data_IF_893281373390
#
_entry.id   IF_893281373390
#
_cell.length_a   1.000
_cell.length_b   1.000
_cell.length_c   1.000
_cell.angle_alpha   90.00
_cell.angle_beta   90.00
_cell.angle_gamma   90.00
#
_symmetry.space_group_name_H-M   'P 1'
#
loop_
_entity.id
_entity.type
_entity.pdbx_description
1 polymer ?
#
# COMPACT_ATOMS: atom_id res chain seq x y z
N UNK A 1 -20.25 -9.06 5.80
CA UNK A 1 -19.79 -8.24 4.73
C UNK A 1 -19.75 -9.00 3.48
N UNK A 2 -20.00 -9.11 2.70
CA UNK A 2 -20.85 -9.36 1.20
C UNK A 2 -19.76 -9.38 0.28
N UNK A 3 -19.18 -10.38 -0.61
CA UNK A 3 -18.51 -10.60 -1.69
C UNK A 3 -19.71 -10.20 -3.64
N UNK A 4 -20.03 -9.29 -4.28
CA UNK A 4 -21.24 -9.11 -4.79
C UNK A 4 -20.04 -9.55 -6.26
N UNK A 5 -20.52 -10.22 -7.05
CA UNK A 5 -19.82 -11.52 -7.75
C UNK A 5 -20.75 -11.00 -9.48
N UNK A 6 -19.80 -10.55 -10.04
CA UNK A 6 -20.77 -11.13 -12.01
C UNK A 6 -19.86 -12.18 -12.58
N UNK A 7 -20.36 -12.95 -13.30
CA UNK A 7 -19.37 -13.80 -14.31
C UNK A 7 -19.82 -14.05 -15.57
N UNK A 8 -19.43 -13.98 -16.33
CA UNK A 8 -19.42 -14.84 -17.84
C UNK A 8 -19.22 -16.18 -18.43
N UNK A 9 -19.61 -16.80 -18.95
CA UNK A 9 -19.41 -18.35 -18.96
C UNK A 9 -19.46 -18.53 -20.90
N UNK A 10 -18.61 -18.30 -21.75
CA UNK A 10 -18.59 -18.35 -22.78
C UNK A 10 -18.83 -16.87 -23.12
N UNK A 11 -20.04 -16.73 -24.21
CA UNK A 11 -21.18 -15.75 -24.29
C UNK A 11 -21.96 -14.84 -23.29
N UNK A 12 -22.24 -16.20 -22.07
CA UNK A 12 -23.47 -16.58 -21.65
C UNK A 12 -23.13 -15.77 -20.01
N UNK A 13 -23.72 -14.31 -19.99
CA UNK A 13 -23.72 -13.48 -18.46
C UNK A 13 -24.53 -13.59 -17.73
N UNK A 14 -23.99 -14.58 -17.04
CA UNK A 14 -24.59 -14.70 -15.16
C UNK A 14 -25.04 -13.94 -14.55
N UNK A 15 -25.98 -14.09 -13.99
CA UNK A 15 -26.87 -13.01 -12.92
C UNK A 15 -25.96 -12.77 -11.76
N UNK A 16 -25.73 -11.51 -11.45
CA UNK A 16 -25.04 -10.99 -10.03
C UNK A 16 -25.67 -11.88 -8.99
N UNK A 17 -24.23 -12.42 -8.27
CA UNK A 17 -24.35 -13.31 -6.81
C UNK A 17 -23.45 -12.89 -5.81
N UNK A 18 -24.52 -13.14 -4.71
CA UNK A 18 -23.59 -12.52 -3.32
C UNK A 18 -23.12 -13.84 -2.23
N UNK A 19 -22.33 -13.85 -2.24
CA UNK A 19 -20.69 -14.76 -1.35
C UNK A 19 -20.98 -14.17 0.35
N UNK A 20 -20.73 -14.60 1.38
CA UNK A 20 -20.01 -13.98 2.49
C UNK A 20 -18.72 -13.41 2.73
N UNK A 21 -18.45 -12.65 2.56
CA UNK A 21 -16.75 -12.53 2.28
C UNK A 21 -16.16 -13.47 4.44
N UNK A 22 -16.31 -14.72 4.26
CA UNK A 22 -15.28 -15.86 5.30
C UNK A 22 -15.26 -16.80 4.66
N UNK A 23 -14.52 -17.66 5.29
CA UNK A 23 -13.90 -18.87 4.29
C UNK A 23 -15.17 -19.93 3.77
N UNK A 24 -16.30 -19.72 4.65
CA UNK A 24 -17.68 -21.02 3.95
C UNK A 24 -17.72 -20.22 2.32
N UNK A 25 -18.28 -18.75 2.21
CA UNK A 25 -18.51 -17.90 1.19
C UNK A 25 -17.10 -17.76 0.62
N UNK A 26 -16.13 -18.13 0.65
CA UNK A 26 -14.57 -18.36 -0.55
C UNK A 26 -15.09 -19.76 -0.88
N UNK A 27 -15.08 -20.40 -0.17
CA UNK A 27 -15.41 -21.88 -0.71
C UNK A 27 -16.51 -21.87 -1.58
N UNK A 28 -17.41 -21.21 -1.08
CA UNK A 28 -19.10 -21.34 -2.15
C UNK A 28 -18.54 -20.91 -3.62
N UNK A 29 -18.00 -19.30 -3.39
CA UNK A 29 -17.76 -19.19 -4.62
C UNK A 29 -16.38 -19.53 -5.52
N UNK A 30 -15.75 -20.57 -5.03
CA UNK A 30 -14.65 -21.02 -5.78
C UNK A 30 -15.95 -22.14 -6.50
N UNK A 31 -16.49 -23.20 -5.87
CA UNK A 31 -17.45 -24.13 -6.39
C UNK A 31 -18.14 -23.55 -7.22
N UNK A 32 -18.54 -22.25 -7.52
CA UNK A 32 -19.63 -21.76 -8.11
C UNK A 32 -18.93 -21.23 -9.39
N UNK A 33 -17.31 -20.52 -9.25
CA UNK A 33 -16.27 -20.03 -10.50
C UNK A 33 -16.13 -21.73 -11.63
N UNK A 34 -16.08 -22.96 -10.59
CA UNK A 34 -15.49 -23.93 -11.59
C UNK A 34 -16.74 -24.29 -11.87
N UNK A 35 -18.06 -24.30 -11.64
CA UNK A 35 -19.25 -25.25 -11.58
C UNK A 35 -19.15 -26.03 -13.61
N UNK A 36 -18.76 -25.17 -14.29
CA UNK A 36 -18.48 -25.08 -15.66
C UNK A 36 -17.60 -25.62 -16.37
N UNK A 37 -16.58 -25.42 -15.58
CA UNK A 37 -14.93 -25.46 -16.70
C UNK A 37 -14.13 -26.16 -15.91
N UNK A 38 -12.94 -26.68 -16.30
CA UNK A 38 -11.87 -27.00 -15.17
C UNK A 38 -11.08 -25.75 -14.81
N UNK A 39 -11.07 -24.54 -15.97
CA UNK A 39 -10.42 -23.03 -15.08
C UNK A 39 -11.71 -21.76 -15.41
N UNK A 40 -11.03 -21.25 -14.10
CA UNK A 40 -11.57 -19.89 -14.47
C UNK A 40 -10.53 -18.64 -14.40
N UNK A 41 -10.93 -17.50 -15.03
CA UNK A 41 -10.49 -16.18 -14.66
C UNK A 41 -10.73 -15.26 -13.62
N UNK A 42 -10.72 -15.27 -12.34
CA UNK A 42 -11.18 -14.47 -11.75
C UNK A 42 -10.46 -12.68 -11.33
N UNK A 43 -11.40 -11.91 -11.47
CA UNK A 43 -10.51 -9.80 -11.29
C UNK A 43 -10.73 -9.51 -10.45
N UNK A 44 -10.26 -9.25 -9.63
CA UNK A 44 -11.18 -8.30 -8.16
C UNK A 44 -10.19 -7.10 -7.81
N UNK A 45 -10.93 -6.33 -7.13
CA UNK A 45 -9.89 -4.94 -6.79
C UNK A 45 -9.19 -5.15 -5.30
N UNK A 46 -8.38 -4.57 -5.14
CA UNK A 46 -7.23 -4.54 -4.15
C UNK A 46 -8.05 -3.23 -3.13
N UNK A 47 -8.79 -4.10 -2.12
CA UNK A 47 -9.73 -2.79 -0.97
C UNK A 47 -8.71 -3.64 -0.04
N UNK A 48 -7.62 -3.83 0.54
CA UNK A 48 -7.16 -4.27 1.73
C UNK A 48 -7.24 -5.41 2.57
N UNK A 49 -7.52 -4.82 3.40
CA UNK A 49 -7.63 -6.17 4.75
C UNK A 49 -8.81 -6.87 4.06
N UNK A 50 -9.94 -6.46 3.22
CA UNK A 50 -10.80 -6.93 3.11
C UNK A 50 -10.85 -8.03 1.59
N UNK A 51 -10.05 -7.33 0.91
CA UNK A 51 -9.48 -8.47 -0.32
C UNK A 51 -8.51 -9.41 0.10
N UNK A 52 -7.71 -9.01 0.41
CA UNK A 52 -6.40 -9.61 0.69
C UNK A 52 -6.89 -11.93 1.23
N UNK A 53 -7.91 -12.09 2.25
CA UNK A 53 -7.90 -13.34 2.69
C UNK A 53 -8.87 -14.12 1.41
N UNK A 54 -9.64 -13.41 0.39
CA UNK A 54 -10.27 -13.77 -0.40
C UNK A 54 -9.21 -14.27 -1.72
N UNK A 55 -8.51 -13.27 -2.18
CA UNK A 55 -7.53 -13.58 -2.70
C UNK A 55 -6.59 -14.59 -2.81
N UNK A 56 -6.14 -14.73 -1.45
CA UNK A 56 -5.26 -15.71 -1.14
C UNK A 56 -6.18 -17.14 -1.36
N UNK A 57 -7.54 -17.12 -0.81
CA UNK A 57 -8.08 -18.37 -0.82
C UNK A 57 -8.55 -18.90 -2.41
N UNK A 58 -8.52 -17.59 -3.06
CA UNK A 58 -8.44 -17.80 -4.63
C UNK A 58 -7.14 -18.54 -5.57
N UNK A 59 -6.36 -17.91 -5.09
CA UNK A 59 -4.94 -18.38 -5.68
C UNK A 59 -4.33 -19.60 -4.93
N UNK A 60 -4.92 -19.96 -3.84
CA UNK A 60 -4.77 -21.39 -3.31
C UNK A 60 -5.72 -22.54 -4.27
N UNK A 61 -6.70 -21.94 -4.68
CA UNK A 61 -7.17 -22.94 -5.40
C UNK A 61 -7.23 -23.53 -7.08
N UNK A 62 -7.50 -24.49 -6.73
CA UNK A 62 -6.60 -25.49 -8.06
C UNK A 62 -7.68 -24.84 -9.21
N UNK A 63 -7.16 -24.78 -10.55
CA UNK A 63 -8.27 -23.88 -11.28
C UNK A 63 -8.53 -22.41 -11.47
N UNK A 64 -7.81 -22.16 -10.74
CA UNK A 64 -8.68 -20.40 -10.87
C UNK A 64 -7.05 -19.17 -10.60
N UNK A 65 -7.20 -18.54 -11.97
CA UNK A 65 -6.41 -17.77 -12.36
C UNK A 65 -6.56 -16.21 -11.34
N UNK A 66 -6.00 -15.76 -10.54
CA UNK A 66 -6.68 -14.18 -9.85
C UNK A 66 -5.95 -13.17 -10.44
N UNK A 67 -6.37 -12.53 -10.82
CA UNK A 67 -5.63 -10.85 -10.93
C UNK A 67 -6.48 -10.00 -10.13
N UNK A 68 -5.32 -9.36 -8.91
CA UNK A 68 -5.50 -8.51 -8.04
C UNK A 68 -5.85 -6.96 -8.52
N UNK A 69 -6.44 -6.12 -9.22
CA UNK A 69 -6.47 -4.63 -9.36
C UNK A 69 -6.36 -3.65 -8.54
N UNK A 70 -5.61 -2.90 -8.91
CA UNK A 70 -5.75 -1.19 -8.50
C UNK A 70 -7.14 -0.64 -8.66
N UNK A 71 -7.62 -0.02 -6.97
CA UNK A 71 -9.15 0.07 -7.46
C UNK A 71 -9.55 1.51 -8.58
N UNK A 72 -8.05 2.39 -8.47
CA UNK A 72 -7.91 3.48 -9.57
C UNK A 72 -8.31 3.04 -11.12
N UNK A 73 -7.70 1.99 -11.44
CA UNK A 73 -7.83 1.50 -12.44
C UNK A 73 -8.86 1.28 -13.30
N UNK A 74 -9.85 0.27 -12.54
CA UNK A 74 -11.24 0.15 -12.41
C UNK A 74 -11.71 1.22 -12.82
N UNK A 75 -11.94 2.21 -11.85
CA UNK A 75 -12.35 3.66 -11.85
C UNK A 75 -11.95 4.31 -13.15
N UNK A 76 -10.86 4.63 -13.72
CA UNK A 76 -10.58 5.06 -14.91
C UNK A 76 -11.12 3.96 -16.15
N UNK A 77 -11.30 2.64 -16.22
CA UNK A 77 -11.29 2.25 -17.03
C UNK A 77 -13.70 2.63 -17.00
N UNK A 78 -14.22 2.67 -16.34
CA UNK A 78 -15.37 2.77 -15.88
C UNK A 78 -15.74 4.23 -16.13
N UNK A 79 -14.77 5.01 -15.92
CA UNK A 79 -14.99 6.67 -16.31
C UNK A 79 -14.91 6.50 -17.80
N UNK A 80 -14.17 6.34 -18.42
CA UNK A 80 -13.78 6.01 -19.94
C UNK A 80 -15.06 5.39 -20.86
N UNK A 81 -15.89 4.62 -19.84
CA UNK A 81 -17.11 3.27 -20.25
C UNK A 81 -18.12 4.12 -20.33
N UNK A 82 -18.08 5.64 -20.07
CA UNK A 82 -18.93 6.47 -19.42
C UNK A 82 -20.55 6.26 -18.42
N UNK A 83 -20.07 5.21 -17.93
CA UNK A 83 -20.77 4.59 -16.97
C UNK A 83 -21.09 5.54 -15.77
N UNK A 84 -22.46 5.89 -15.25
CA UNK A 84 -22.88 6.43 -14.59
C UNK A 84 -23.80 5.86 -13.37
N UNK A 85 -23.90 6.17 -12.29
CA UNK A 85 -23.97 5.27 -11.19
C UNK A 85 -23.55 4.71 -9.75
N UNK A 86 -23.54 4.02 -9.20
CA UNK A 86 -22.83 3.57 -7.94
C UNK A 86 -23.94 2.42 -7.39
N UNK A 87 -23.58 1.43 -7.41
CA UNK A 87 -24.36 0.14 -6.94
C UNK A 87 -23.15 -0.95 -6.86
N UNK A 88 -22.79 -2.08 -5.98
CA UNK A 88 -22.14 -3.40 -5.89
C UNK A 88 -22.25 -4.22 -7.32
N UNK A 89 -23.57 -4.19 -7.47
CA UNK A 89 -24.03 -4.87 -8.40
C UNK A 89 -23.15 -4.25 -10.48
N UNK A 90 -23.40 -2.89 -10.09
CA UNK A 90 -22.41 -2.29 -11.30
C UNK A 90 -21.10 -2.38 -11.08
N UNK A 91 -20.82 -2.23 -10.06
CA UNK A 91 -19.55 -2.19 -9.86
C UNK A 91 -18.18 -3.52 -10.40
N UNK A 92 -19.07 -5.00 -10.06
CA UNK A 92 -18.86 -6.19 -10.20
C UNK A 92 -18.92 -6.14 -11.49
N UNK A 93 -20.49 -5.60 -12.29
CA UNK A 93 -19.68 -5.97 -13.69
C UNK A 93 -18.97 -4.99 -14.42
N UNK A 94 -18.99 -4.07 -13.38
CA UNK A 94 -17.49 -3.45 -14.40
C UNK A 94 -15.75 -3.83 -14.32
N UNK A 95 -15.71 -4.29 -13.16
CA UNK A 95 -14.62 -5.56 -12.64
C UNK A 95 -14.59 -6.54 -13.70
N UNK A 96 -16.02 -7.29 -14.07
CA UNK A 96 -16.37 -8.25 -15.57
C UNK A 96 -15.85 -7.63 -16.83
N UNK A 97 -16.09 -6.41 -17.08
CA UNK A 97 -16.07 -5.78 -18.30
C UNK A 97 -14.40 -5.36 -18.51
N UNK A 98 -13.65 -5.20 -17.38
CA UNK A 98 -12.65 -4.59 -17.01
C UNK A 98 -11.64 -6.09 -17.36
N UNK A 99 -11.94 -7.27 -16.71
CA UNK A 99 -11.73 -8.45 -17.31
C UNK A 99 -11.22 -8.83 -18.39
N UNK A 100 -12.11 -8.51 -18.91
CA UNK A 100 -12.64 -8.97 -20.72
C UNK A 100 -11.97 -8.49 -21.57
N UNK A 101 -11.51 -7.18 -21.35
CA UNK A 101 -10.89 -6.49 -22.40
C UNK A 101 -10.02 -5.72 -21.84
N UNK A 102 -9.26 -6.04 -20.02
CA UNK A 102 -7.57 -5.62 -20.22
C UNK A 102 -6.93 -7.04 -20.51
N UNK A 103 -6.04 -6.52 -20.50
CA UNK A 103 -4.86 -7.59 -20.51
C UNK A 103 -4.84 -8.11 -19.40
N UNK A 104 -5.05 -9.44 -18.98
CA UNK A 104 -4.85 -9.90 -17.47
C UNK A 104 -3.87 -10.56 -17.06
N UNK A 105 -3.30 -10.46 -15.89
CA UNK A 105 -2.13 -10.03 -15.33
C UNK A 105 -2.16 -11.15 -14.04
N UNK A 106 -2.14 -12.15 -13.75
CA UNK A 106 -1.48 -13.20 -12.64
C UNK A 106 -1.41 -12.48 -11.58
N UNK A 107 -1.88 -12.99 -10.04
CA UNK A 107 -1.38 -12.28 -8.92
C UNK A 107 -0.71 -12.99 -8.40
N UNK A 108 0.77 -13.00 -7.77
CA UNK A 108 1.20 -13.41 -7.39
C UNK A 108 1.05 -13.05 -5.51
N UNK A 109 0.59 -13.42 -4.73
CA UNK A 109 0.60 -13.51 -3.59
C UNK A 109 2.29 -13.00 -3.03
N UNK A 110 2.23 -11.90 -1.66
CA UNK A 110 3.59 -11.81 -1.25
C UNK A 110 3.64 -13.12 -0.44
N UNK A 111 5.15 -13.26 -0.06
CA UNK A 111 4.78 -14.69 1.14
C UNK A 111 4.24 -13.91 2.55
N UNK A 112 4.01 -14.91 3.63
CA UNK A 112 3.06 -14.83 5.27
C UNK A 112 4.06 -13.91 5.88
N UNK A 113 5.46 -13.56 5.41
CA UNK A 113 6.77 -13.00 6.21
C UNK A 113 6.68 -11.29 5.91
N UNK A 114 6.27 -11.19 4.50
CA UNK A 114 6.37 -10.31 3.68
C UNK A 114 4.64 -9.37 4.38
N UNK A 115 4.02 -9.93 4.30
CA UNK A 115 2.68 -9.55 4.56
C UNK A 115 2.80 -9.15 5.92
N UNK A 116 2.89 -9.92 7.26
CA UNK A 116 3.72 -9.79 8.49
C UNK A 116 4.38 -8.80 8.77
N UNK A 117 5.51 -8.66 8.33
CA UNK A 117 6.45 -7.44 8.43
C UNK A 117 5.72 -6.14 8.04
N UNK A 118 4.75 -6.33 6.66
CA UNK A 118 4.03 -4.73 6.13
C UNK A 118 3.04 -4.73 7.36
N UNK A 119 2.69 -5.37 7.99
CA UNK A 119 1.47 -5.49 8.90
C UNK A 119 2.26 -4.62 10.28
N UNK A 120 3.23 -4.71 11.00
CA UNK A 120 4.21 -4.77 11.74
C UNK A 120 4.43 -3.41 11.97
N UNK A 121 5.23 -3.11 10.59
CA UNK A 121 5.69 -1.52 9.90
C UNK A 121 5.18 -0.90 9.98
N UNK A 122 3.79 -0.79 9.47
CA UNK A 122 2.79 -0.02 9.05
C UNK A 122 1.92 0.36 10.82
N UNK A 123 1.63 -0.61 11.71
CA UNK A 123 1.71 -0.50 12.76
C UNK A 123 2.12 0.30 14.09
N UNK A 124 3.70 0.22 13.48
CA UNK A 124 4.85 1.73 14.17
C UNK A 124 4.42 2.57 13.33
N UNK A 125 3.98 2.76 12.45
CA UNK A 125 3.78 4.49 11.55
C UNK A 125 2.21 5.09 12.58
N UNK A 126 1.35 4.08 12.77
CA UNK A 126 0.25 4.32 13.94
C UNK A 126 0.57 4.71 15.23
N UNK A 127 1.14 3.76 15.75
CA UNK A 127 1.54 3.99 17.01
C UNK A 127 2.34 5.23 17.28
N UNK A 128 3.70 5.51 16.22
CA UNK A 128 4.19 6.90 16.04
C UNK A 128 2.96 8.09 15.78
N UNK A 129 2.18 7.97 15.12
CA UNK A 129 1.10 9.01 14.94
C UNK A 129 0.12 9.43 16.17
N UNK A 130 0.02 8.31 16.98
CA UNK A 130 -0.64 8.08 18.40
C UNK A 130 0.38 9.25 19.19
N UNK A 131 1.12 8.74 19.44
CA UNK A 131 2.54 9.50 20.42
C UNK A 131 2.66 10.81 20.00
N UNK A 132 2.52 10.73 18.70
CA UNK A 132 2.92 12.38 18.40
C UNK A 132 1.63 13.32 18.85
N UNK A 133 0.84 12.21 18.48
CA UNK A 133 -0.78 13.44 19.23
C UNK A 133 -0.62 13.45 20.63
N UNK A 134 -0.35 12.63 21.44
CA UNK A 134 -0.46 12.33 23.14
C UNK A 134 0.95 13.46 23.64
N UNK A 135 1.78 13.72 22.92
CA UNK A 135 2.95 14.57 23.04
C UNK A 135 2.59 16.08 22.97
N UNK A 136 1.62 16.62 21.59
CA UNK A 136 1.06 17.66 21.32
C UNK A 136 -0.06 17.79 22.87
N UNK A 137 -0.79 17.08 23.23
CA UNK A 137 -1.83 17.14 23.99
C UNK A 137 -0.68 17.51 25.65
N UNK A 138 0.14 16.50 26.29
CA UNK A 138 0.85 16.93 26.73
C UNK A 138 1.50 18.15 27.23
N UNK A 139 1.94 18.55 25.92
CA UNK A 139 2.28 20.09 26.18
C UNK A 139 1.78 21.52 26.25
N UNK A 140 0.13 21.30 25.58
CA UNK A 140 -0.58 21.86 25.59
C UNK A 140 -1.15 21.92 27.64
N UNK A 141 -1.25 20.78 27.58
CA UNK A 141 -1.74 20.37 29.22
C UNK A 141 -0.22 21.51 30.32
N UNK A 142 0.88 21.18 29.75
CA UNK A 142 1.96 21.86 30.44
C UNK A 142 2.05 23.15 30.60
N UNK A 143 1.43 23.80 29.46
CA UNK A 143 1.20 25.10 29.43
C UNK A 143 0.25 25.64 30.52
N UNK A 144 -0.79 25.07 30.86
CA UNK A 144 -1.88 25.48 32.20
C UNK A 144 -1.30 25.30 33.21
N UNK A 145 -0.20 25.08 33.72
CA UNK A 145 0.36 24.89 34.94
C UNK A 145 -0.09 24.48 36.11
N UNK A 146 -0.95 24.47 37.43
CA UNK A 146 -1.02 23.77 38.08
C UNK A 146 -2.35 23.18 37.51
N UNK A 147 -3.49 23.87 36.87
CA UNK A 147 -4.43 23.22 36.38
C UNK A 147 -4.48 21.82 35.33
N UNK A 148 -3.11 22.00 35.03
CA UNK A 148 -2.94 20.97 33.70
C UNK A 148 -2.32 20.05 34.07
N UNK A 149 -1.66 19.79 35.45
CA UNK A 149 -0.83 19.03 35.86
C UNK A 149 -1.37 17.71 36.06
N UNK A 150 -2.70 17.01 36.23
CA UNK A 150 -3.66 15.65 36.18
C UNK A 150 -3.38 15.30 35.01
N UNK A 151 -3.53 16.16 33.87
CA UNK A 151 -3.48 15.71 31.96
C UNK A 151 -2.32 15.73 31.73
N UNK A 152 -1.03 16.19 32.30
CA UNK A 152 0.01 16.05 32.01
C UNK A 152 0.63 14.94 32.33
N UNK A 153 0.61 14.58 33.93
CA UNK A 153 0.81 13.03 33.83
C UNK A 153 0.35 12.20 33.28
N UNK A 154 -1.38 11.93 33.57
CA UNK A 154 -1.33 11.26 32.42
C UNK A 154 -1.30 10.89 30.91
N UNK A 155 -1.12 11.84 30.46
CA UNK A 155 -0.44 11.72 29.10
C UNK A 155 0.77 11.46 28.62
N UNK A 156 1.81 11.78 29.87
CA UNK A 156 2.99 11.27 30.21
C UNK A 156 3.28 9.65 30.67
N UNK A 157 2.00 8.73 31.07
CA UNK A 157 2.12 7.90 31.09
C UNK A 157 1.37 6.84 29.84
N UNK A 158 0.92 7.39 29.66
CA UNK A 158 0.57 6.86 28.28
C UNK A 158 1.30 7.01 26.69
N UNK A 159 2.32 7.86 26.80
CA UNK A 159 3.22 8.09 26.07
C UNK A 159 4.78 7.15 26.67
N UNK A 160 4.61 7.06 27.56
CA UNK A 160 5.93 5.98 27.78
C UNK A 160 5.46 4.67 27.87
N UNK A 161 3.81 4.41 27.64
CA UNK A 161 3.26 2.89 26.96
C UNK A 161 3.34 3.20 25.41
N UNK A 162 3.05 3.95 24.90
CA UNK A 162 3.37 3.49 23.76
C UNK A 162 4.69 3.47 22.62
N UNK A 163 5.35 4.56 23.82
CA UNK A 163 7.47 4.11 23.70
C UNK A 163 7.80 2.89 23.38
N UNK A 164 7.08 1.77 24.80
CA UNK A 164 7.48 0.37 24.65
C UNK A 164 7.09 0.02 23.91
N UNK A 165 5.77 -0.08 23.24
CA UNK A 165 4.86 -0.59 22.26
C UNK A 165 5.58 -0.30 21.07
N UNK A 166 6.00 0.59 20.94
CA UNK A 166 6.98 1.22 19.60
C UNK A 166 8.04 0.37 19.35
N UNK A 167 8.88 0.05 20.69
CA UNK A 167 10.06 -0.12 20.64
C UNK A 167 10.04 -1.74 20.57
N UNK A 168 9.10 -2.68 21.07
CA UNK A 168 8.28 -4.08 20.88
C UNK A 168 8.46 -4.44 19.48
N UNK A 169 7.71 -3.80 18.46
CA UNK A 169 6.96 -3.69 17.60
C UNK A 169 8.44 -3.89 16.22
N UNK A 170 8.99 -2.77 16.84
CA UNK A 170 10.55 -2.38 16.21
C UNK A 170 11.69 -3.64 16.11
N UNK A 171 11.51 -3.92 17.54
CA UNK A 171 12.46 -5.21 18.02
C UNK A 171 11.91 -6.31 17.07
N UNK A 172 10.49 -6.93 16.81
CA UNK A 172 9.89 -7.88 16.54
C UNK A 172 10.25 -7.80 14.49
N UNK A 173 10.03 -6.43 13.78
CA UNK A 173 10.06 -6.39 12.66
C UNK A 173 11.90 -6.55 12.47
N UNK A 174 12.16 -6.50 13.33
CA UNK A 174 14.00 -6.46 12.85
C UNK A 174 14.12 -7.79 12.71
N UNK A 175 13.72 -8.81 13.91
CA UNK A 175 14.04 -9.73 14.43
C UNK A 175 13.31 -11.19 12.70
N UNK A 176 12.15 -10.15 12.39
CA UNK A 176 11.32 -11.22 11.52
C UNK A 176 12.15 -10.91 10.08
N UNK A 177 12.56 -9.99 10.05
CA UNK A 177 13.39 -9.59 8.59
C UNK A 177 14.99 -9.97 8.58
N UNK A 178 15.48 -10.28 9.70
CA UNK A 178 16.55 -11.14 9.86
C UNK A 178 16.87 -13.08 9.83
N UNK A 179 15.75 -13.02 10.52
CA UNK A 179 15.45 -14.79 9.96
C UNK A 179 14.98 -15.45 8.84
N UNK A 180 14.58 -14.24 8.35
CA UNK A 180 13.58 -14.61 7.02
C UNK A 180 15.42 -14.92 5.48
N UNK A 181 15.83 -15.35 5.11
CA UNK A 181 17.07 -14.98 4.16
C UNK A 181 16.70 -13.98 3.41
N UNK A 182 15.37 -14.53 2.40
CA UNK A 182 15.26 -13.79 1.67
C UNK A 182 14.91 -12.04 1.47
N UNK A 183 14.55 -11.58 2.91
CA UNK A 183 14.08 -10.61 3.37
C UNK A 183 15.72 -9.63 3.75
N UNK A 184 16.66 -10.65 4.54
CA UNK A 184 17.87 -10.07 4.86
C UNK A 184 18.64 -9.45 4.01
N UNK A 185 18.81 -10.35 3.18
CA UNK A 185 19.43 -10.21 1.76
C UNK A 185 19.27 -9.18 0.83
N UNK A 186 17.69 -8.85 1.15
CA UNK A 186 17.24 -7.19 0.44
C UNK A 186 17.53 -6.38 1.41
N UNK A 187 17.59 -6.28 2.86
CA UNK A 187 17.39 -5.04 3.80
C UNK A 187 19.16 -5.26 4.00
N UNK A 188 20.08 -5.84 3.74
CA UNK A 188 21.28 -5.70 3.63
C UNK A 188 22.09 -5.05 2.05
N UNK A 189 21.21 -5.05 1.28
CA UNK A 189 20.95 -4.64 0.13
C UNK A 189 20.37 -2.74 0.07
N UNK A 190 19.27 -2.89 1.36
CA UNK A 190 18.69 -1.32 1.16
C UNK A 190 20.32 -0.84 2.05
N UNK A 191 20.77 -1.82 3.25
CA UNK A 191 22.12 -0.60 3.53
C UNK A 191 22.95 -0.31 3.01
N UNK A 192 23.44 -0.50 1.47
CA UNK A 192 24.64 -0.31 1.15
C UNK A 192 23.72 1.22 0.94
N UNK A 193 22.52 1.49 0.93
CA UNK A 193 22.32 2.84 0.35
C UNK A 193 22.76 4.41 1.58
N UNK A 194 23.72 5.14 1.21
CA UNK A 194 24.35 6.33 2.29
C UNK A 194 22.41 6.82 3.01
N UNK A 195 22.33 6.87 3.61
CA UNK A 195 20.89 7.16 4.61
C UNK A 195 19.87 6.15 5.26
N UNK A 196 19.93 4.86 5.02
CA UNK A 196 19.40 4.22 4.79
C UNK A 196 19.92 3.22 6.20
N UNK A 197 19.85 3.30 7.78
CA UNK A 197 20.11 2.51 8.78
C UNK A 197 18.76 1.71 8.62
N UNK A 198 18.89 0.55 9.88
CA UNK A 198 17.75 -0.46 10.49
C UNK A 198 16.50 -0.48 9.89
N UNK A 199 16.18 0.64 11.06
CA UNK A 199 14.83 1.03 11.07
C UNK A 199 14.54 1.93 10.20
N UNK A 200 14.69 2.47 9.45
CA UNK A 200 14.35 2.63 7.84
C UNK A 200 14.12 1.80 7.08
N UNK A 201 15.62 1.14 6.88
CA UNK A 201 15.95 -0.36 5.89
C UNK A 201 14.01 -1.09 6.01
N UNK A 202 14.09 -1.95 7.06
CA UNK A 202 12.57 -2.66 7.37
C UNK A 202 11.68 -1.75 7.10
N UNK A 203 11.74 -0.56 7.20
CA UNK A 203 10.59 -0.09 7.06
C UNK A 203 10.02 0.27 5.00
N UNK A 204 10.90 0.13 4.62
CA UNK A 204 11.48 0.22 3.05
C UNK A 204 11.23 -0.59 2.52
N UNK A 205 11.94 -2.46 3.35
CA UNK A 205 11.89 -3.41 2.96
C UNK A 205 10.44 -3.92 2.83
N UNK A 206 9.71 -3.56 3.79
CA UNK A 206 8.31 -4.19 4.11
C UNK A 206 7.41 -3.65 2.81
N UNK A 207 7.38 -2.76 2.31
CA UNK A 207 6.24 -2.02 1.31
C UNK A 207 6.88 -2.41 -0.18
N UNK A 208 8.70 -2.68 -0.26
CA UNK A 208 8.71 -3.09 -1.25
C UNK A 208 8.83 -4.58 -1.78
N UNK A 209 9.21 -5.28 -1.03
CA UNK A 209 9.12 -6.98 -0.76
C UNK A 209 7.80 -7.39 -1.02
N UNK A 210 6.73 -6.61 -0.97
CA UNK A 210 5.23 -6.85 -1.23
C UNK A 210 4.91 -6.60 -2.90
N UNK A 211 5.91 -5.98 -3.65
CA UNK A 211 5.64 -5.47 -5.08
C UNK A 211 6.47 -6.87 -5.87
N UNK A 212 5.54 -6.60 -7.12
CA UNK A 212 6.16 -7.69 -8.38
C UNK A 212 7.82 -7.11 -8.60
N UNK A 213 8.52 -8.38 -8.79
CA UNK A 213 9.81 -8.41 -8.83
C UNK A 213 10.37 -7.30 -10.10
N UNK A 214 9.53 -8.08 -11.46
CA UNK A 214 9.80 -7.07 -12.29
C UNK A 214 9.57 -5.62 -12.52
N UNK A 215 8.87 -4.72 -11.39
CA UNK A 215 8.47 -3.64 -11.58
C UNK A 215 10.16 -2.70 -12.24
N UNK A 216 9.96 -1.34 -13.22
CA UNK A 216 10.75 -0.73 -13.46
C UNK A 216 10.51 0.61 -12.51
N UNK A 217 11.95 1.52 -12.55
CA UNK A 217 12.82 2.57 -12.01
C UNK A 217 11.16 3.23 -11.92
N UNK A 218 10.71 3.91 -12.96
CA UNK A 218 9.83 4.40 -12.85
C UNK A 218 7.74 3.86 -12.44
N UNK A 219 8.20 2.87 -12.73
CA UNK A 219 7.09 2.48 -11.77
C UNK A 219 6.83 2.18 -10.12
N UNK A 220 8.47 1.98 -9.91
CA UNK A 220 8.86 2.44 -8.63
C UNK A 220 8.47 3.62 -7.74
N UNK A 221 8.63 4.25 -8.55
CA UNK A 221 8.17 6.36 -8.41
C UNK A 221 7.28 6.57 -8.60
N UNK A 222 6.38 6.14 -9.42
CA UNK A 222 4.38 6.04 -9.97
C UNK A 222 4.40 5.20 -8.39
N UNK A 223 4.40 4.30 -7.75
CA UNK A 223 4.11 3.87 -6.79
C UNK A 223 4.43 4.16 -5.25
N UNK A 224 5.07 4.88 -5.44
CA UNK A 224 5.72 5.71 -3.77
C UNK A 224 4.76 6.92 -4.42
N UNK A 225 4.62 7.17 -5.25
CA UNK A 225 3.26 8.49 -5.65
C UNK A 225 4.66 10.01 -5.84
N UNK A 226 6.22 9.19 -6.22
CA UNK A 226 6.73 10.78 -5.83
C UNK A 226 7.00 10.99 -7.58
N UNK A 227 6.27 10.47 -8.15
CA UNK A 227 6.44 10.82 -10.05
C UNK A 227 5.79 12.29 -9.83
N UNK A 228 6.39 13.22 -10.49
CA UNK A 228 5.68 14.81 -10.79
C UNK A 228 5.01 14.75 -11.93
N UNK A 229 3.87 15.17 -11.41
CA UNK A 229 2.85 15.54 -12.28
C UNK A 229 2.74 17.05 -13.49
N UNK A 230 3.45 16.61 -14.28
CA UNK A 230 3.06 17.88 -15.35
C UNK A 230 1.44 18.88 -15.48
N UNK A 231 1.33 19.78 -15.35
CA UNK A 231 0.11 20.45 -14.86
C UNK A 231 0.73 21.43 -16.50
N UNK A 232 0.39 21.05 -17.54
CA UNK A 232 0.02 22.12 -18.69
C UNK A 232 -1.09 22.03 -19.96
N UNK A 233 -1.05 23.37 -20.03
CA UNK A 233 -2.24 23.08 -21.38
C UNK A 233 -2.61 24.23 -22.19
N UNK A 234 -2.11 24.11 -23.44
CA UNK A 234 -1.60 25.02 -24.58
C UNK A 234 -0.34 25.66 -24.47
N UNK A 235 -0.30 27.13 -24.62
CA UNK A 235 0.80 28.01 -24.67
C UNK A 235 0.72 28.49 -23.28
N UNK A 236 -0.76 28.71 -22.49
CA UNK A 236 -1.32 30.00 -21.58
C UNK A 236 -1.05 29.00 -20.15
N UNK A 237 -1.04 27.62 -19.72
CA UNK A 237 -0.96 27.33 -18.25
C UNK A 237 -0.03 26.33 -18.36
N UNK A 238 1.18 27.08 -17.19
CA UNK A 238 1.93 26.01 -17.03
C UNK A 238 2.52 26.39 -15.16
N UNK A 239 1.82 25.25 -14.89
CA UNK A 239 2.09 25.56 -13.34
C UNK A 239 2.86 24.38 -12.92
N UNK A 240 4.09 24.89 -11.71
CA UNK A 240 4.81 24.04 -11.12
C UNK A 240 4.62 22.56 -10.68
N UNK A 241 5.51 21.88 -11.72
CA UNK A 241 5.62 20.73 -10.99
C UNK A 241 5.41 20.02 -9.96
N UNK A 242 4.37 19.02 -9.56
CA UNK A 242 4.04 18.73 -7.70
C UNK A 242 4.18 16.98 -7.80
N UNK A 243 4.41 16.46 -6.61
CA UNK A 243 4.55 14.90 -6.82
C UNK A 243 3.29 14.49 -6.58
N UNK A 244 3.06 13.48 -7.47
CA UNK A 244 1.50 13.29 -7.27
C UNK A 244 0.87 13.07 -5.62
N UNK A 245 1.64 12.50 -4.93
CA UNK A 245 1.36 12.05 -3.66
C UNK A 245 0.33 10.58 -3.91
N UNK A 246 0.05 9.99 -5.08
CA UNK A 246 -1.24 9.09 -5.50
C UNK A 246 -0.44 7.63 -5.09
N UNK A 247 0.21 7.48 -4.43
CA UNK A 247 0.68 5.91 -4.65
C UNK A 247 1.02 5.70 -2.49
N UNK A 248 1.61 5.02 -2.27
CA UNK A 248 2.01 4.53 -1.23
C UNK A 248 2.80 5.62 -0.13
N UNK A 249 1.83 6.32 0.69
CA UNK A 249 1.96 6.96 1.89
C UNK A 249 3.00 6.50 2.60
N UNK A 250 3.38 5.12 2.96
CA UNK A 250 4.08 4.65 3.90
C UNK A 250 5.38 4.47 3.52
N UNK A 251 5.58 4.17 2.02
CA UNK A 251 6.99 3.69 1.42
C UNK A 251 7.42 5.52 1.62
N UNK A 252 6.63 6.53 0.84
CA UNK A 252 7.21 7.78 0.54
C UNK A 252 7.21 8.78 2.09
N UNK A 253 6.74 8.50 2.62
CA UNK A 253 7.47 8.52 4.72
C UNK A 253 8.76 8.36 4.97
N UNK A 254 8.81 6.97 4.64
CA UNK A 254 10.11 5.97 4.99
C UNK A 254 11.67 6.29 4.02
N UNK A 255 11.01 7.07 2.89
CA UNK A 255 12.11 7.76 1.96
C UNK A 255 12.43 9.04 2.28
N UNK A 256 11.54 9.84 3.04
CA UNK A 256 12.13 11.26 3.30
C UNK A 256 13.20 11.30 3.83
N UNK A 257 13.56 10.60 5.09
CA UNK A 257 14.77 11.21 5.93
C UNK A 257 15.95 10.61 5.13
N UNK A 258 16.07 9.50 3.94
CA UNK A 258 17.06 9.02 3.59
C UNK A 258 17.42 9.71 2.61
N UNK A 259 16.51 10.09 1.80
CA UNK A 259 16.52 11.33 0.99
C UNK A 259 17.21 12.35 1.25
N UNK A 260 17.18 13.21 2.64
CA UNK A 260 17.43 14.48 3.43
C UNK A 260 19.35 14.28 3.53
N UNK A 261 19.38 12.90 4.26
CA UNK A 261 20.55 11.99 4.43
C UNK A 261 21.99 12.17 3.38
N UNK A 262 21.14 11.56 2.09
CA UNK A 262 21.51 11.33 1.02
C UNK A 262 21.99 12.58 0.39
N UNK A 263 21.00 13.39 0.29
CA UNK A 263 21.31 15.06 -0.27
C UNK A 263 22.26 15.52 0.50
N UNK A 264 23.11 14.91 1.38
CA UNK A 264 24.10 15.80 2.25
C UNK A 264 25.02 15.32 2.20
N UNK A 265 25.00 13.64 2.00
CA UNK A 265 26.16 12.72 2.02
C UNK A 265 26.49 11.79 1.22
N UNK A 266 25.95 11.83 0.35
CA UNK A 266 25.90 11.13 -1.18
C UNK A 266 26.47 12.00 -1.69
N UNK A 267 27.80 12.10 -2.76
CA UNK A 267 28.12 12.51 -3.55
C UNK A 267 27.39 12.69 -4.89
N UNK A 268 26.76 12.15 -5.40
CA UNK A 268 25.70 11.69 -6.23
C UNK A 268 24.62 12.42 -6.03
N UNK A 269 23.71 12.47 -4.72
CA UNK A 269 22.48 12.85 -4.80
C UNK A 269 22.53 14.80 -4.28
N UNK A 270 23.85 14.77 -3.84
CA UNK A 270 24.41 16.29 -3.51
C UNK A 270 24.19 16.78 -4.82
N UNK A 271 25.03 16.58 -5.46
CA UNK A 271 25.51 17.17 -6.85
C UNK A 271 24.07 17.21 -7.23
N UNK A 272 23.23 16.08 -7.55
CA UNK A 272 21.76 16.22 -7.95
C UNK A 272 20.45 17.40 -7.43
N UNK A 273 20.80 17.62 -5.91
CA UNK A 273 19.96 18.41 -5.14
C UNK A 273 20.82 19.67 -5.18
N UNK A 274 22.28 19.81 -5.27
CA UNK A 274 22.47 21.35 -5.39
C UNK A 274 21.96 21.70 -7.12
N UNK A 275 22.23 21.10 -7.63
CA UNK A 275 21.38 21.59 -9.41
C UNK A 275 20.18 21.56 -9.50
N UNK A 276 18.82 21.40 -8.23
CA UNK A 276 17.98 21.33 -8.37
C UNK A 276 17.84 23.02 -7.81
N UNK A 277 18.35 23.07 -7.50
CA UNK A 277 18.53 24.63 -5.94
C UNK A 277 19.10 25.66 -7.16
N UNK A 278 20.49 25.14 -7.46
CA UNK A 278 20.47 26.63 -8.74
C UNK A 278 19.59 26.82 -9.97
N UNK A 279 18.80 26.21 -10.09
CA UNK A 279 17.77 26.20 -10.69
C UNK A 279 16.23 26.81 -10.46
N UNK A 280 16.09 27.12 -9.51
CA UNK A 280 14.97 27.57 -8.40
C UNK A 280 13.97 26.70 -7.82
N UNK A 281 14.33 25.41 -7.86
CA UNK A 281 13.49 24.13 -6.41
C UNK A 281 13.56 24.58 -5.44
N UNK A 282 12.96 24.90 -4.86
CA UNK A 282 13.03 24.91 -3.38
C UNK A 282 12.83 23.93 -2.15
#
# INVERSE_FOLDING_TARGET
>A
QYLVCKARFGEEDLPVRQFDNNAVGHRQFIKWARHRGATARVCMEATGVYSLPFALALHSAEGIDVSVVNPKAIKRFADASMQRGKTDALDAERILQYLLRMEFREWAPPSQEVLELQHITRRIVQLKKELTRENNRHLAAKRLGVMGRVVANDTAVNMRHLERRIAAMQAEAESLASATPSLKEQLDLLHTVTGIADKTGVRILAELAALPADMTGPQWVAHSGLDPRPHESGSSTHKPRRITKAGNHYLRDALYYPALVGSRKDPHMKAFYEKLIANGKK
#
